data_IF_302966274433
#
_entry.id   IF_302966274433
#
_cell.length_a   1.000
_cell.length_b   1.000
_cell.length_c   1.000
_cell.angle_alpha   90.00
_cell.angle_beta   90.00
_cell.angle_gamma   90.00
#
_symmetry.space_group_name_H-M   'P 1'
#
loop_
_entity.id
_entity.type
_entity.pdbx_description
1 polymer ?
#
# COMPACT_ATOMS: atom_id res chain seq x y z
N UNK A 1 23.51 -24.68 8.52
CA UNK A 1 23.49 -23.02 8.78
C UNK A 1 23.07 -22.72 9.37
N UNK A 2 23.66 -21.98 10.53
CA UNK A 2 23.66 -20.82 11.36
C UNK A 2 23.17 -19.35 11.44
N UNK A 3 21.89 -18.80 11.70
CA UNK A 3 21.81 -17.85 11.88
C UNK A 3 21.55 -16.81 12.87
N UNK A 4 21.76 -16.00 13.18
CA UNK A 4 21.20 -15.17 14.28
C UNK A 4 20.01 -13.89 13.95
N UNK A 5 18.84 -14.42 14.91
CA UNK A 5 17.94 -13.63 14.67
C UNK A 5 17.43 -12.75 15.55
N UNK A 6 16.80 -11.91 15.21
CA UNK A 6 16.10 -11.14 16.34
C UNK A 6 14.25 -11.52 16.81
N UNK A 7 13.81 -11.96 18.01
CA UNK A 7 12.82 -12.17 18.26
C UNK A 7 12.15 -11.57 19.23
N UNK A 8 10.91 -11.19 18.42
CA UNK A 8 9.74 -9.92 19.42
C UNK A 8 8.62 -10.68 19.60
N UNK A 9 8.03 -10.45 20.69
CA UNK A 9 6.74 -11.49 20.82
C UNK A 9 6.60 -11.49 22.33
N UNK A 10 4.71 -12.52 22.65
CA UNK A 10 4.58 -12.87 23.92
C UNK A 10 5.66 -14.31 23.89
N UNK A 11 6.31 -14.33 25.30
CA UNK A 11 7.07 -15.97 25.38
C UNK A 11 6.30 -16.81 25.09
N UNK A 12 4.86 -17.11 25.04
CA UNK A 12 4.12 -18.24 24.81
C UNK A 12 3.47 -18.19 23.52
N UNK A 13 3.95 -17.04 22.86
CA UNK A 13 3.16 -17.08 21.49
C UNK A 13 3.56 -18.01 20.71
N UNK A 14 2.84 -18.47 19.80
CA UNK A 14 3.63 -19.58 18.53
C UNK A 14 4.42 -18.74 17.69
N UNK A 15 5.66 -19.82 17.41
CA UNK A 15 6.69 -19.15 16.34
C UNK A 15 6.65 -19.02 15.47
N UNK A 16 6.43 -18.16 14.76
CA UNK A 16 6.36 -18.23 13.45
C UNK A 16 7.41 -16.88 12.53
N UNK A 17 7.89 -17.64 12.13
CA UNK A 17 9.06 -17.11 11.69
C UNK A 17 8.99 -16.21 10.11
N UNK A 18 9.19 -14.84 10.20
CA UNK A 18 8.99 -14.29 8.88
C UNK A 18 10.01 -13.81 8.44
N UNK A 19 10.26 -14.32 7.44
CA UNK A 19 11.62 -14.24 6.38
C UNK A 19 11.66 -13.13 5.88
N UNK A 20 11.76 -12.39 6.36
CA UNK A 20 11.82 -10.75 5.73
C UNK A 20 12.46 -9.89 6.16
N UNK A 21 13.79 -10.60 5.37
CA UNK A 21 15.06 -9.12 5.87
C UNK A 21 15.10 -8.44 4.35
N UNK A 22 16.11 -7.75 4.14
CA UNK A 22 16.40 -7.03 3.20
C UNK A 22 16.21 -7.80 2.24
N UNK A 23 17.12 -8.11 1.95
CA UNK A 23 17.51 -9.44 0.30
C UNK A 23 16.00 -9.66 0.23
N UNK A 24 14.85 -9.69 0.76
CA UNK A 24 13.60 -10.02 0.08
C UNK A 24 12.65 -9.02 -0.07
N UNK A 25 12.91 -7.87 1.10
CA UNK A 25 12.18 -6.23 0.77
C UNK A 25 12.79 -5.68 -0.63
N UNK A 26 14.21 -5.85 -0.68
CA UNK A 26 14.67 -5.63 -1.89
C UNK A 26 14.30 -6.03 -3.53
N UNK A 27 14.20 -7.35 -2.98
CA UNK A 27 13.48 -8.21 -4.22
C UNK A 27 12.04 -8.04 -4.71
N UNK A 28 11.40 -7.46 -3.33
CA UNK A 28 9.93 -6.89 -3.59
C UNK A 28 9.79 -5.72 -4.38
N UNK A 29 10.66 -4.60 -3.65
CA UNK A 29 10.51 -3.75 -4.51
C UNK A 29 11.25 -3.32 -6.25
N UNK A 30 12.25 -4.41 -6.10
CA UNK A 30 12.57 -4.90 -7.45
C UNK A 30 12.15 -5.52 -8.48
N UNK A 31 10.87 -5.94 -8.10
CA UNK A 31 9.92 -6.65 -8.48
C UNK A 31 9.20 -5.58 -9.34
N UNK A 32 8.50 -4.87 -9.05
CA UNK A 32 7.80 -3.53 -9.61
C UNK A 32 8.50 -2.62 -10.13
N UNK A 33 9.03 -3.07 -11.34
CA UNK A 33 9.89 -2.03 -12.14
C UNK A 33 10.51 -1.14 -11.64
N UNK A 34 10.92 -0.60 -10.60
CA UNK A 34 11.08 0.40 -9.31
C UNK A 34 13.16 0.60 -10.09
N UNK A 35 13.61 1.54 -10.38
CA UNK A 35 15.34 1.40 -10.30
C UNK A 35 15.93 1.21 -9.70
N UNK A 36 17.35 0.55 -9.40
CA UNK A 36 18.19 0.29 -8.41
C UNK A 36 18.43 1.34 -7.59
N UNK A 37 17.94 2.54 -8.15
CA UNK A 37 18.74 3.66 -7.46
C UNK A 37 17.57 4.33 -6.39
N UNK A 38 16.10 3.92 -7.15
CA UNK A 38 14.66 4.23 -6.27
C UNK A 38 15.01 2.96 -5.01
N UNK A 39 15.22 1.78 -5.40
CA UNK A 39 15.53 0.94 -4.39
C UNK A 39 16.31 1.45 -2.92
N UNK A 40 17.59 2.04 -3.40
CA UNK A 40 18.54 1.80 -2.78
C UNK A 40 18.09 3.59 -2.37
N UNK A 41 17.23 4.11 -3.03
CA UNK A 41 16.75 5.74 -2.01
C UNK A 41 15.52 5.33 -0.56
N UNK A 42 14.94 4.14 -1.30
CA UNK A 42 13.94 3.58 -0.19
C UNK A 42 14.63 2.79 1.00
N UNK A 43 15.55 2.05 0.66
CA UNK A 43 16.32 1.07 1.44
C UNK A 43 16.98 2.05 2.52
N UNK A 44 17.64 3.28 2.30
CA UNK A 44 18.53 4.20 2.70
C UNK A 44 17.38 4.65 3.88
N UNK A 45 16.21 4.99 4.01
CA UNK A 45 15.39 4.98 4.82
C UNK A 45 14.53 3.88 5.55
N UNK A 46 13.54 3.18 5.32
CA UNK A 46 13.39 2.06 6.01
C UNK A 46 14.58 0.87 6.36
N UNK A 47 16.00 1.05 5.87
CA UNK A 47 16.56 0.04 5.97
C UNK A 47 16.83 0.18 7.64
N UNK A 48 16.34 1.33 8.85
CA UNK A 48 17.28 1.04 9.89
C UNK A 48 15.96 0.09 10.84
N UNK A 49 17.02 -0.43 11.67
CA UNK A 49 16.30 -1.05 13.01
C UNK A 49 14.16 -0.67 12.95
N UNK A 50 14.63 0.70 13.42
CA UNK A 50 13.56 1.66 14.04
C UNK A 50 12.50 1.85 12.79
N UNK A 51 13.01 2.10 11.43
CA UNK A 51 11.89 2.42 10.43
C UNK A 51 11.18 1.06 9.93
N UNK A 52 11.99 -0.03 9.89
CA UNK A 52 11.68 -1.20 9.74
C UNK A 52 10.40 -1.70 10.51
N UNK A 53 10.97 -1.65 11.62
CA UNK A 53 10.65 -2.04 13.13
C UNK A 53 8.89 -1.15 13.20
N UNK A 54 8.45 -0.35 12.52
CA UNK A 54 7.73 0.58 12.47
C UNK A 54 6.60 0.25 11.48
N UNK A 55 7.06 -0.03 9.90
CA UNK A 55 6.68 -0.70 8.97
C UNK A 55 5.96 -1.81 9.39
N UNK A 56 6.82 -2.35 9.93
CA UNK A 56 5.78 -3.91 10.86
C UNK A 56 5.42 -3.99 11.52
N UNK A 57 4.86 -3.01 12.63
CA UNK A 57 4.58 -2.40 13.48
C UNK A 57 2.90 -2.33 12.78
N UNK A 58 2.91 -1.65 12.09
CA UNK A 58 1.94 -1.28 11.29
C UNK A 58 1.34 -2.27 11.22
N UNK A 59 1.24 -3.44 10.20
CA UNK A 59 0.98 -4.40 9.87
C UNK A 59 0.30 -5.67 11.04
N UNK A 60 1.02 -5.66 12.09
CA UNK A 60 0.66 -6.09 13.30
C UNK A 60 -0.23 -5.64 14.07
N UNK A 61 -0.48 -4.17 14.06
CA UNK A 61 -1.66 -3.53 14.48
C UNK A 61 -2.63 -4.11 13.77
N UNK A 62 -2.72 -4.00 12.39
CA UNK A 62 -4.09 -4.79 11.44
C UNK A 62 -4.54 -5.82 11.64
N UNK A 63 -3.66 -6.60 12.03
CA UNK A 63 -3.36 -8.34 11.85
C UNK A 63 -4.48 -8.79 13.00
N UNK A 64 -4.75 -7.87 14.26
CA UNK A 64 -6.05 -8.24 15.25
C UNK A 64 -7.33 -7.94 15.70
N UNK A 65 -7.99 -7.56 14.24
CA UNK A 65 -9.33 -7.18 14.01
C UNK A 65 -10.43 -8.10 13.22
N UNK A 66 -9.81 -8.79 12.99
CA UNK A 66 -10.83 -9.96 12.66
C UNK A 66 -12.08 -10.62 13.39
N UNK A 67 -12.09 -9.90 14.06
CA UNK A 67 -13.61 -10.20 14.53
C UNK A 67 -14.46 -9.55 13.31
N UNK A 68 -15.49 -10.12 13.30
CA UNK A 68 -16.63 -10.80 12.11
C UNK A 68 -17.64 -9.37 12.42
N UNK A 69 -17.23 -8.01 12.69
CA UNK A 69 -17.61 -7.13 12.06
C UNK A 69 -18.12 -6.86 11.06
N UNK A 70 -19.75 -6.78 10.75
CA UNK A 70 -20.37 -6.07 9.32
C UNK A 70 -19.44 -4.86 9.09
N UNK A 71 -19.01 -4.97 7.58
CA UNK A 71 -18.64 -3.71 6.68
C UNK A 71 -19.56 -2.46 7.59
N UNK A 72 -18.65 -1.58 7.95
CA UNK A 72 -18.98 -0.36 8.45
C UNK A 72 -19.94 -0.07 7.08
N UNK A 73 -20.99 1.15 7.15
CA UNK A 73 -21.88 1.43 6.44
C UNK A 73 -21.13 2.49 5.62
N UNK A 74 -21.54 2.49 4.35
CA UNK A 74 -20.64 3.81 3.11
C UNK A 74 -21.07 5.55 3.93
N UNK A 75 -20.13 5.45 4.20
CA UNK A 75 -19.66 6.85 5.04
C UNK A 75 -19.05 7.95 4.38
N UNK A 76 -18.25 7.94 3.04
CA UNK A 76 -17.92 8.53 2.58
C UNK A 76 -18.36 9.61 1.63
N UNK A 77 -18.93 10.93 2.16
CA UNK A 77 -19.80 11.96 1.59
C UNK A 77 -18.83 12.93 0.78
N UNK A 78 -17.29 13.38 0.80
CA UNK A 78 -16.94 14.15 0.17
C UNK A 78 -16.54 13.26 -1.26
N UNK A 79 -15.99 14.45 -2.36
CA UNK A 79 -15.62 14.36 -3.47
C UNK A 79 -14.39 13.33 -3.51
N UNK A 80 -14.70 11.82 -4.41
CA UNK A 80 -14.11 11.03 -4.66
C UNK A 80 -12.97 10.43 -5.83
N UNK A 81 -11.58 10.88 -5.74
CA UNK A 81 -10.68 10.03 -6.98
C UNK A 81 -10.00 8.98 -6.47
N UNK A 82 -10.62 7.31 -7.10
CA UNK A 82 -9.52 6.46 -6.55
C UNK A 82 -8.48 5.73 -8.01
N UNK A 83 -7.40 5.63 -8.10
CA UNK A 83 -6.98 5.42 -9.19
C UNK A 83 -6.29 4.16 -9.13
N UNK A 84 -6.34 3.28 -10.28
CA UNK A 84 -6.05 2.05 -9.73
C UNK A 84 -5.26 1.46 -11.27
N UNK A 85 -4.60 0.64 -11.12
CA UNK A 85 -3.73 0.08 -12.42
C UNK A 85 -3.87 -1.71 -12.52
N UNK A 86 -3.61 -1.75 -13.83
CA UNK A 86 -3.64 -3.04 -13.58
C UNK A 86 -2.68 -4.09 -13.64
N UNK A 87 -1.79 -3.89 -13.49
CA UNK A 87 -0.78 -4.78 -13.47
C UNK A 87 -0.10 -4.63 -11.85
N UNK A 88 -1.08 -3.84 -11.02
CA UNK A 88 -1.15 -4.25 -9.70
C UNK A 88 -1.49 -5.23 -9.04
N UNK A 89 -0.34 -5.86 -8.17
CA UNK A 89 -0.73 -7.22 -7.63
C UNK A 89 -0.56 -7.18 -6.28
N UNK A 90 -0.69 -6.14 -5.58
CA UNK A 90 -1.52 -6.28 -4.32
C UNK A 90 -2.79 -5.87 -4.25
N UNK A 91 -3.08 -5.68 -5.01
CA UNK A 91 -5.00 -5.27 -5.08
C UNK A 91 -5.57 -5.55 -6.11
N UNK A 92 -6.56 -6.22 -6.18
CA UNK A 92 -6.97 -6.99 -7.29
C UNK A 92 -8.17 -6.11 -7.74
N UNK A 93 -8.15 -5.87 -9.02
CA UNK A 93 -9.31 -5.74 -9.83
C UNK A 93 -10.78 -5.57 -8.90
N UNK A 94 -11.51 -6.64 -8.55
CA UNK A 94 -12.41 -6.76 -7.68
C UNK A 94 -12.86 -6.25 -6.68
N UNK A 95 -11.86 -6.02 -5.67
CA UNK A 95 -11.67 -5.28 -4.29
C UNK A 95 -11.42 -3.84 -4.60
N UNK A 96 -10.46 -3.52 -6.01
CA UNK A 96 -10.64 -1.81 -6.17
C UNK A 96 -12.01 -1.48 -6.61
N UNK A 97 -12.98 -1.94 -7.30
CA UNK A 97 -14.23 -1.61 -7.98
C UNK A 97 -15.12 -1.78 -7.25
N UNK A 98 -14.57 -2.43 -5.64
CA UNK A 98 -15.71 -2.83 -4.48
C UNK A 98 -15.85 -1.66 -3.93
N UNK A 99 -14.58 -1.11 -3.96
CA UNK A 99 -13.99 0.30 -3.37
C UNK A 99 -15.33 1.57 -3.51
N UNK A 100 -16.08 1.41 -4.75
CA UNK A 100 -17.37 2.53 -4.71
C UNK A 100 -18.16 2.28 -3.44
N UNK A 101 -18.52 0.81 -2.95
CA UNK A 101 -19.44 0.82 -2.43
C UNK A 101 -19.46 1.20 -0.82
N UNK A 102 -17.97 2.22 -0.31
CA UNK A 102 -18.00 2.53 0.95
C UNK A 102 -17.70 4.40 0.70
N UNK A 103 -18.02 4.65 -0.66
CA UNK A 103 -18.44 6.50 -1.03
C UNK A 103 -20.15 6.85 -1.25
N UNK A 104 -20.40 7.68 -0.74
CA UNK A 104 -21.97 7.81 -0.79
C UNK A 104 -21.81 9.22 -1.66
N UNK A 105 -20.56 9.89 -1.72
CA UNK A 105 -20.28 11.35 -2.53
C UNK A 105 -20.37 10.75 -3.77
N UNK A 106 -19.82 12.16 -4.58
CA UNK A 106 -19.38 12.23 -5.85
C UNK A 106 -18.11 11.04 -5.95
N UNK A 107 -18.27 10.29 -6.59
CA UNK A 107 -17.04 8.75 -6.90
C UNK A 107 -16.40 8.87 -8.22
N UNK A 108 -15.30 9.23 -8.64
CA UNK A 108 -14.63 8.88 -9.80
C UNK A 108 -13.70 7.64 -9.61
N UNK A 109 -13.48 6.99 -10.77
CA UNK A 109 -12.94 5.61 -10.75
C UNK A 109 -11.48 5.77 -11.95
N UNK A 110 -10.31 5.51 -11.48
CA UNK A 110 -9.88 5.85 -12.86
C UNK A 110 -8.53 4.63 -12.76
N UNK A 111 -8.82 4.09 -14.04
CA UNK A 111 -7.92 2.91 -14.48
C UNK A 111 -6.53 3.40 -15.28
N UNK A 112 -5.55 2.85 -14.79
CA UNK A 112 -4.09 2.93 -15.27
C UNK A 112 -3.50 1.63 -16.00
N UNK A 113 -3.71 1.28 -17.61
CA UNK A 113 -3.19 0.75 -18.00
C UNK A 113 -1.87 -0.07 -17.84
N UNK A 114 -1.33 -1.35 -17.87
CA UNK A 114 -0.03 -1.91 -17.82
C UNK A 114 0.72 -1.38 -16.51
N UNK A 115 0.21 -0.17 -16.00
CA UNK A 115 1.06 0.26 -14.41
C UNK A 115 1.12 -0.66 -13.17
N UNK A 116 2.54 -1.04 -12.76
CA UNK A 116 2.03 -1.84 -11.43
C UNK A 116 1.60 -1.01 -10.27
N UNK A 117 2.22 -1.61 -9.34
CA UNK A 117 1.34 -0.72 -8.01
C UNK A 117 2.22 0.37 -7.71
N UNK A 118 2.82 0.87 -8.46
CA UNK A 118 3.75 2.21 -7.98
C UNK A 118 3.84 3.24 -9.30
N UNK A 119 1.98 3.69 -8.93
CA UNK A 119 1.65 4.49 -9.89
C UNK A 119 2.21 6.07 -9.81
N UNK A 120 2.98 6.44 -8.73
CA UNK A 120 3.43 7.46 -8.57
C UNK A 120 4.64 7.85 -8.98
N UNK A 121 5.86 6.56 -9.42
CA UNK A 121 6.95 6.05 -9.91
C UNK A 121 6.80 5.84 -11.21
N UNK A 122 6.08 4.85 -11.71
CA UNK A 122 5.68 4.85 -13.51
C UNK A 122 4.91 5.70 -13.99
N UNK A 123 4.25 6.25 -13.11
CA UNK A 123 3.28 7.14 -14.38
C UNK A 123 2.84 8.42 -13.38
N UNK A 124 3.87 9.11 -12.72
CA UNK A 124 3.82 10.43 -12.40
C UNK A 124 3.04 11.66 -12.79
N UNK A 125 3.31 11.93 -14.31
CA UNK A 125 2.62 12.72 -15.16
C UNK A 125 1.28 12.34 -15.14
N UNK A 126 0.92 11.26 -15.07
CA UNK A 126 -0.51 11.09 -15.48
C UNK A 126 -1.47 11.17 -13.92
N UNK A 127 -0.49 10.95 -12.91
CA UNK A 127 -1.32 10.49 -11.55
C UNK A 127 -1.48 12.55 -11.48
N UNK A 128 -0.27 13.03 -11.55
CA UNK A 128 -0.57 14.81 -11.37
C UNK A 128 -1.79 15.29 -12.35
N UNK A 129 -2.20 15.08 -13.25
CA UNK A 129 -2.93 15.63 -13.84
C UNK A 129 -4.16 15.32 -13.43
N UNK A 130 -4.16 13.99 -13.04
CA UNK A 130 -5.59 13.34 -12.27
C UNK A 130 -5.82 14.29 -11.36
N UNK A 131 -5.14 14.14 -10.14
CA UNK A 131 -4.84 15.36 -9.04
C UNK A 131 -5.59 16.47 -9.19
N UNK A 132 -4.52 17.00 -9.97
CA UNK A 132 -5.11 18.72 -10.54
C UNK A 132 -6.45 18.90 -10.96
N UNK A 133 -6.97 17.76 -11.62
CA UNK A 133 -8.44 17.95 -12.40
C UNK A 133 -9.31 17.87 -11.49
N UNK A 134 -9.10 17.14 -10.37
CA UNK A 134 -9.69 16.58 -8.92
C UNK A 134 -9.76 17.94 -8.65
N UNK A 135 -8.80 18.32 -7.65
CA UNK A 135 -8.96 19.09 -7.09
C UNK A 135 -9.24 20.48 -7.48
N UNK A 136 -9.05 21.11 -8.49
CA UNK A 136 -9.39 22.37 -9.25
C UNK A 136 -11.21 21.92 -9.24
N UNK A 137 -11.88 20.79 -10.08
CA UNK A 137 -13.13 20.60 -9.96
C UNK A 137 -13.83 21.00 -8.10
N UNK A 138 -13.31 20.77 -7.92
CA UNK A 138 -13.54 20.65 -6.18
C UNK A 138 -13.11 21.99 -5.35
N UNK A 139 -12.42 22.92 -5.99
CA UNK A 139 -12.00 23.68 -5.06
C UNK A 139 -12.77 25.16 -4.69
N UNK A 140 -12.80 25.01 -3.74
CA UNK A 140 -13.91 26.54 -3.21
C UNK A 140 -15.19 25.89 -3.22
N UNK A 141 -15.53 24.44 -3.27
CA UNK A 141 -16.95 24.02 -3.16
C UNK A 141 -17.46 23.79 -1.88
#
# INVERSE_FOLDING_TARGET
MVFDALAAGAADGELVLLLHGFPQFRAILGQFSMSEADVETYLGILGTEEALGAALNWYRAGTGSSSAASPPPATVTVPTLYVWSTDDTAFARSTAEASAEFVTGPYRFEILEGISHWIAEEAPERLSELLVEHLQEWRGR
#
